data_IF_755789712400
#
_entry.id   IF_755789712400
#
_cell.length_a   1.000
_cell.length_b   1.000
_cell.length_c   1.000
_cell.angle_alpha   90.00
_cell.angle_beta   90.00
_cell.angle_gamma   90.00
#
_symmetry.space_group_name_H-M   'P 1'
#
loop_
_entity.id
_entity.type
_entity.pdbx_description
1 polymer ?
#
# COMPACT_ATOMS: atom_id res chain seq x y z
N UNK A 1 -8.18 20.90 26.42
CA UNK A 1 -7.54 19.63 25.69
C UNK A 1 -6.53 19.82 27.03
N UNK A 2 -6.51 18.48 27.68
CA UNK A 2 -5.47 18.06 28.57
C UNK A 2 -3.69 17.92 27.95
N UNK A 3 -3.24 18.01 28.99
CA UNK A 3 -1.61 17.94 28.92
C UNK A 3 -1.26 17.03 27.65
N UNK A 4 -2.15 15.03 28.59
CA UNK A 4 -1.69 13.99 27.96
C UNK A 4 -2.29 14.25 26.10
N UNK A 5 -3.25 14.77 26.15
CA UNK A 5 -3.68 14.74 24.76
C UNK A 5 -2.74 15.62 24.11
N UNK A 6 -2.40 16.85 24.04
CA UNK A 6 -0.99 17.55 23.86
C UNK A 6 -0.36 17.23 22.84
N UNK A 7 0.34 15.82 23.92
CA UNK A 7 1.98 14.87 23.75
C UNK A 7 1.37 14.17 23.09
N UNK A 8 -0.14 13.42 23.09
CA UNK A 8 -0.09 12.40 21.87
C UNK A 8 -0.34 12.76 20.68
N UNK A 9 -0.94 13.33 20.50
CA UNK A 9 -2.02 14.23 19.48
C UNK A 9 -0.44 15.46 18.26
N UNK A 10 0.15 16.28 18.85
CA UNK A 10 0.93 17.06 18.67
C UNK A 10 2.49 17.05 18.66
N UNK A 11 2.85 16.46 20.06
CA UNK A 11 4.65 16.05 20.16
C UNK A 11 4.82 14.65 19.41
N UNK A 12 4.06 13.38 20.23
CA UNK A 12 4.57 12.02 19.86
C UNK A 12 4.30 12.19 17.80
N UNK A 13 3.64 12.01 17.18
CA UNK A 13 4.23 12.49 15.82
C UNK A 13 5.04 12.78 15.34
N UNK A 14 5.58 13.85 15.72
CA UNK A 14 6.56 14.81 15.19
C UNK A 14 8.36 13.49 15.81
N UNK A 15 7.70 13.70 17.17
CA UNK A 15 9.14 12.63 17.79
C UNK A 15 9.00 11.07 16.67
N UNK A 16 8.08 10.73 16.29
CA UNK A 16 7.74 9.50 15.31
C UNK A 16 8.65 9.92 14.27
N UNK A 17 8.15 10.87 13.81
CA UNK A 17 8.91 11.41 11.85
C UNK A 17 10.40 11.23 12.27
N UNK A 18 11.25 11.60 13.46
CA UNK A 18 11.90 12.40 13.77
C UNK A 18 13.35 11.09 13.83
N UNK A 19 12.40 9.93 14.31
CA UNK A 19 13.16 8.83 15.00
C UNK A 19 12.91 7.97 13.95
N UNK A 20 12.00 8.18 12.58
CA UNK A 20 12.05 7.53 11.40
C UNK A 20 12.95 8.11 10.55
N UNK A 21 13.50 9.08 10.44
CA UNK A 21 13.94 9.93 9.69
C UNK A 21 15.60 9.68 9.77
N UNK A 22 15.83 9.92 11.33
CA UNK A 22 17.16 8.79 11.99
C UNK A 22 17.52 7.80 11.38
N UNK A 23 16.43 6.91 11.60
CA UNK A 23 17.15 5.73 11.16
C UNK A 23 17.19 5.71 9.79
N UNK A 24 16.90 6.47 8.62
CA UNK A 24 16.55 6.41 7.53
C UNK A 24 18.24 7.25 7.12
N UNK A 25 18.79 7.96 7.76
CA UNK A 25 19.58 9.01 7.34
C UNK A 25 20.94 8.53 6.70
N UNK A 26 21.40 6.95 7.27
CA UNK A 26 22.34 6.82 6.11
C UNK A 26 21.96 5.54 5.07
N UNK A 27 20.95 5.54 4.99
CA UNK A 27 20.23 4.57 4.33
C UNK A 27 19.68 5.48 2.50
N UNK A 28 19.79 6.85 2.83
CA UNK A 28 19.40 8.13 2.04
C UNK A 28 21.25 8.24 1.20
N UNK A 29 22.00 8.06 2.22
CA UNK A 29 23.11 8.32 1.24
C UNK A 29 23.45 7.47 0.48
N UNK A 30 23.57 6.14 0.68
CA UNK A 30 23.60 4.61 -0.12
C UNK A 30 22.72 4.67 -1.28
N UNK A 31 21.15 5.10 -1.22
CA UNK A 31 20.36 5.02 -2.71
C UNK A 31 20.91 6.46 -3.03
N UNK A 32 21.18 7.06 -3.05
CA UNK A 32 21.67 8.42 -4.32
C UNK A 32 22.86 7.96 -4.82
N UNK A 33 23.50 7.15 -4.04
CA UNK A 33 24.96 6.67 -4.88
C UNK A 33 24.67 5.58 -5.44
N UNK A 34 23.85 4.61 -4.99
CA UNK A 34 22.99 3.66 -6.05
C UNK A 34 22.44 4.22 -7.43
N UNK A 35 22.39 5.61 -7.62
CA UNK A 35 21.06 6.35 -8.49
C UNK A 35 20.09 5.56 -8.50
N UNK A 36 19.34 5.20 -7.58
CA UNK A 36 17.87 4.61 -7.43
C UNK A 36 17.13 5.51 -7.03
N UNK A 37 15.83 5.70 -8.58
CA UNK A 37 15.10 6.95 -8.09
C UNK A 37 13.68 6.68 -7.53
N UNK A 38 13.12 5.60 -8.24
CA UNK A 38 12.01 5.50 -8.87
C UNK A 38 11.68 4.05 -8.22
N UNK A 39 10.58 3.46 -7.68
CA UNK A 39 9.24 2.94 -7.31
C UNK A 39 7.85 2.64 -7.71
N UNK A 40 7.50 1.37 -8.61
CA UNK A 40 6.23 1.55 -8.75
C UNK A 40 5.71 0.46 -7.96
N UNK A 41 4.59 1.46 -7.34
CA UNK A 41 3.75 0.86 -6.26
C UNK A 41 2.20 0.47 -6.79
N UNK A 42 2.30 -1.50 -6.63
CA UNK A 42 1.02 -1.45 -6.91
C UNK A 42 -0.29 -1.26 -5.66
N UNK A 43 -1.18 -1.68 -6.08
CA UNK A 43 -2.67 -1.51 -5.27
C UNK A 43 -2.48 -2.65 -4.02
N UNK A 44 -2.37 -3.66 -4.05
CA UNK A 44 -1.66 -4.13 -3.03
C UNK A 44 -0.96 -3.83 -2.27
N UNK A 45 -0.17 -2.85 -1.96
CA UNK A 45 0.79 -2.16 -1.30
C UNK A 45 -0.18 -1.45 -0.80
N UNK A 46 -0.70 -0.50 -1.38
CA UNK A 46 -1.79 0.39 -1.00
C UNK A 46 -2.38 0.11 0.24
N UNK A 47 -3.53 -1.15 -0.32
CA UNK A 47 -4.44 -2.23 0.51
C UNK A 47 -3.92 -2.13 1.61
N UNK A 48 -2.65 -2.80 2.35
CA UNK A 48 -1.81 -3.07 3.14
C UNK A 48 -1.33 -1.81 3.58
N UNK A 49 -1.20 -0.71 3.13
CA UNK A 49 -0.77 0.47 3.58
C UNK A 49 -2.10 1.63 4.69
N UNK A 50 -3.20 0.30 4.58
CA UNK A 50 -4.47 1.32 5.77
C UNK A 50 -4.03 0.16 6.84
N UNK A 51 -3.08 1.21 7.71
CA UNK A 51 -2.78 0.49 9.00
C UNK A 51 -3.43 0.59 10.46
N UNK A 52 -4.41 1.73 9.94
CA UNK A 52 -5.65 2.32 11.07
C UNK A 52 -7.14 2.03 10.61
N UNK A 53 -7.67 1.80 11.24
CA UNK A 53 -9.16 1.85 10.97
C UNK A 53 -10.13 2.12 11.65
N UNK A 54 -11.54 2.16 11.37
CA UNK A 54 -12.10 3.35 12.80
C UNK A 54 -12.96 2.46 13.21
N UNK A 55 -13.30 2.02 14.44
CA UNK A 55 -14.23 0.87 15.09
C UNK A 55 -15.14 1.87 16.15
N UNK A 56 -16.51 0.93 16.65
CA UNK A 56 -16.86 1.35 17.41
C UNK A 56 -16.60 0.60 18.59
N UNK A 57 -15.77 1.69 20.16
CA UNK A 57 -15.44 0.87 21.00
C UNK A 57 -16.41 1.06 21.74
N UNK A 58 -16.64 -0.54 22.46
CA UNK A 58 -17.95 0.02 23.70
C UNK A 58 -17.47 0.13 25.06
N UNK A 59 -18.14 0.90 25.73
CA UNK A 59 -17.84 1.46 27.57
C UNK A 59 -18.73 0.80 28.46
N UNK A 60 -19.48 -0.34 27.32
CA UNK A 60 -20.14 -1.17 28.55
C UNK A 60 -21.73 -0.58 27.99
N UNK A 61 -22.51 -1.32 28.58
CA UNK A 61 -23.99 -0.86 28.60
C UNK A 61 -24.59 -0.26 29.44
N UNK A 62 -25.45 1.05 29.93
CA UNK A 62 -26.28 2.09 30.64
C UNK A 62 -27.89 1.62 30.25
N UNK A 63 -28.22 1.65 31.52
CA UNK A 63 -30.11 1.87 31.41
C UNK A 63 -30.08 3.40 30.81
N UNK A 64 -31.00 3.62 29.58
CA UNK A 64 -32.10 4.63 29.46
C UNK A 64 -33.32 4.10 29.35
N UNK A 65 -33.73 4.77 31.00
CA UNK A 65 -34.83 4.28 31.43
C UNK A 65 -35.44 2.43 31.61
N UNK A 66 -35.89 2.12 30.80
CA UNK A 66 -36.10 0.45 31.34
C UNK A 66 -35.58 -0.12 30.15
N UNK A 67 -34.75 0.29 28.75
CA UNK A 67 -34.04 0.23 28.17
C UNK A 67 -32.35 -0.41 28.50
N UNK A 68 -31.56 -1.18 28.03
CA UNK A 68 -30.04 -1.01 28.28
C UNK A 68 -29.54 -0.97 26.65
N UNK A 69 -28.93 0.37 26.92
CA UNK A 69 -28.24 0.73 25.46
C UNK A 69 -26.81 0.37 25.52
N UNK A 70 -26.18 -0.28 24.64
CA UNK A 70 -24.93 -0.45 24.54
C UNK A 70 -24.22 1.51 24.40
N UNK A 71 -23.48 1.67 24.86
CA UNK A 71 -22.78 2.79 25.30
C UNK A 71 -21.26 2.66 24.59
N UNK A 72 -20.67 3.74 24.03
CA UNK A 72 -19.17 3.79 23.11
C UNK A 72 -19.26 5.32 22.36
N UNK A 73 -18.19 4.85 21.87
CA UNK A 73 -17.73 5.95 20.24
C UNK A 73 -17.16 5.19 19.72
N UNK A 74 -16.90 6.04 18.27
CA UNK A 74 -16.04 5.70 16.98
C UNK A 74 -14.86 6.21 17.59
N UNK A 75 -13.70 5.40 17.47
CA UNK A 75 -12.09 5.52 17.40
C UNK A 75 -11.40 5.29 16.11
N UNK A 76 -10.31 5.59 16.00
CA UNK A 76 -9.30 4.98 15.25
C UNK A 76 -8.32 3.98 16.30
N UNK A 77 -8.51 2.62 15.62
CA UNK A 77 -7.95 1.66 16.58
C UNK A 77 -6.74 0.90 15.07
N UNK A 78 -5.60 0.83 15.84
CA UNK A 78 -4.54 -0.48 14.85
C UNK A 78 -4.84 -1.14 14.13
N UNK A 79 -5.16 -1.70 12.80
CA UNK A 79 -5.61 -3.36 12.52
C UNK A 79 -4.68 -4.17 13.06
N UNK A 80 -3.47 -4.04 12.83
CA UNK A 80 -2.84 -5.14 14.04
C UNK A 80 -2.15 -5.13 14.94
N UNK A 81 -2.31 -6.58 15.38
CA UNK A 81 -2.38 -6.25 16.77
C UNK A 81 -0.98 -6.14 16.88
N UNK A 82 0.05 -5.85 18.38
CA UNK A 82 1.20 -5.46 18.91
C UNK A 82 1.75 -6.79 18.46
N UNK A 83 3.22 -7.11 18.22
CA UNK A 83 3.68 -8.69 18.05
C UNK A 83 3.37 -9.53 17.14
N UNK A 84 2.30 -9.06 16.24
CA UNK A 84 2.02 -9.78 14.91
C UNK A 84 3.04 -10.46 14.41
N UNK A 85 2.96 -11.80 13.94
CA UNK A 85 4.23 -12.35 13.12
C UNK A 85 3.78 -13.12 11.62
N UNK A 86 2.31 -12.48 10.94
CA UNK A 86 1.56 -13.11 9.91
C UNK A 86 2.99 -12.45 8.80
N UNK A 87 2.51 -13.21 7.81
CA UNK A 87 3.53 -12.40 6.53
C UNK A 87 3.18 -11.40 5.50
N UNK A 88 2.13 -11.02 5.85
CA UNK A 88 2.12 -9.43 5.50
C UNK A 88 2.20 -8.78 6.56
N UNK A 89 2.29 -8.50 7.88
CA UNK A 89 2.86 -8.13 8.39
C UNK A 89 4.33 -7.64 8.81
N UNK A 90 5.00 -9.03 8.24
CA UNK A 90 6.38 -8.78 8.35
C UNK A 90 7.09 -7.79 7.17
N UNK A 91 6.09 -7.85 6.13
CA UNK A 91 6.18 -6.48 4.81
C UNK A 91 5.78 -5.05 5.31
N UNK A 92 4.35 -5.25 6.08
CA UNK A 92 3.92 -3.82 6.34
C UNK A 92 4.92 -2.69 6.93
N UNK A 93 5.60 -3.62 8.36
CA UNK A 93 6.40 -2.97 9.39
C UNK A 93 7.83 -2.35 8.23
N UNK A 94 7.87 -2.47 6.71
CA UNK A 94 9.00 -1.90 6.02
C UNK A 94 8.35 -0.66 5.35
N UNK A 95 6.79 -0.67 5.02
CA UNK A 95 6.58 0.60 4.62
C UNK A 95 6.70 1.80 5.59
N UNK A 96 6.21 2.34 6.58
CA UNK A 96 6.88 3.66 7.25
C UNK A 96 8.19 4.02 7.10
N UNK A 97 9.61 3.07 6.64
CA UNK A 97 10.41 3.63 6.26
C UNK A 97 10.74 3.66 4.90
N UNK A 98 9.92 3.24 3.60
CA UNK A 98 9.78 3.42 2.33
C UNK A 98 9.27 4.88 2.25
N UNK A 99 8.12 5.00 2.91
CA UNK A 99 6.95 6.37 3.03
C UNK A 99 7.97 7.37 3.39
N UNK A 100 8.87 7.41 4.35
CA UNK A 100 9.34 8.42 5.08
C UNK A 100 10.53 8.73 4.34
N UNK A 101 11.25 8.17 3.69
CA UNK A 101 12.18 8.14 2.14
C UNK A 101 11.30 8.99 0.89
N UNK A 102 10.19 8.45 0.48
CA UNK A 102 9.61 8.92 -0.05
C UNK A 102 9.13 10.56 -0.17
N UNK A 103 8.28 10.78 1.20
CA UNK A 103 8.07 12.06 1.55
C UNK A 103 9.37 13.13 1.53
N UNK A 104 10.26 12.63 1.76
CA UNK A 104 11.89 13.27 1.90
C UNK A 104 12.05 13.35 0.37
N UNK A 105 11.27 13.08 -0.39
CA UNK A 105 12.00 13.22 -2.03
C UNK A 105 13.57 12.56 -2.18
N UNK A 106 13.64 11.63 -1.48
CA UNK A 106 14.93 10.87 -1.97
C UNK A 106 14.45 9.14 -2.64
N UNK A 107 13.25 8.65 -2.76
CA UNK A 107 12.76 7.99 -3.51
C UNK A 107 11.88 8.59 -3.79
N UNK A 108 10.88 8.41 -5.31
CA UNK A 108 9.77 8.45 -5.84
C UNK A 108 9.14 7.55 -5.95
N UNK A 109 7.73 7.56 -5.14
CA UNK A 109 6.48 6.65 -5.48
C UNK A 109 5.93 6.89 -6.68
N UNK A 110 6.09 6.08 -7.56
CA UNK A 110 4.82 6.20 -8.70
C UNK A 110 3.85 4.99 -8.83
N UNK A 111 2.70 5.23 -9.53
CA UNK A 111 1.23 4.76 -9.84
C UNK A 111 1.79 4.55 -11.57
N UNK A 112 0.59 3.49 -12.13
CA UNK A 112 0.54 3.71 -13.58
C UNK A 112 -1.07 4.04 -14.14
N UNK A 113 -1.15 4.21 -15.39
CA UNK A 113 -2.47 4.48 -15.62
C UNK A 113 -3.47 3.46 -15.36
N UNK A 114 -3.06 2.20 -15.73
CA UNK A 114 -3.63 1.00 -15.60
C UNK A 114 -3.97 0.57 -14.14
N UNK A 115 -2.75 0.81 -13.27
CA UNK A 115 -3.26 0.78 -11.57
C UNK A 115 -4.26 1.67 -11.53
N UNK A 116 -4.39 2.69 -11.95
CA UNK A 116 -5.11 3.89 -11.51
C UNK A 116 -6.72 3.54 -11.95
N UNK A 117 -6.77 2.69 -13.07
CA UNK A 117 -7.87 1.68 -13.66
C UNK A 117 -8.45 0.71 -12.77
N UNK A 118 -7.41 -0.04 -12.51
CA UNK A 118 -7.90 -0.62 -11.55
C UNK A 118 -8.73 -0.39 -9.97
N UNK A 119 -8.29 0.79 -9.35
CA UNK A 119 -8.59 1.36 -8.44
C UNK A 119 -10.38 1.81 -8.60
N UNK A 120 -10.59 2.18 -9.90
CA UNK A 120 -11.92 2.74 -10.12
C UNK A 120 -12.61 1.55 -10.01
N UNK A 121 -12.45 0.60 -10.25
CA UNK A 121 -13.35 -1.17 -10.53
C UNK A 121 -13.24 -1.31 -8.96
N UNK A 122 -12.86 -1.07 -7.85
CA UNK A 122 -12.73 -1.42 -6.62
C UNK A 122 -13.30 -0.53 -5.84
N UNK A 123 -13.99 -0.41 -4.89
CA UNK A 123 -14.22 0.59 -3.78
C UNK A 123 -12.83 1.16 -3.00
N UNK A 124 -13.04 2.71 -3.33
CA UNK A 124 -12.10 3.58 -3.12
C UNK A 124 -11.68 3.25 -1.46
N UNK A 125 -12.24 2.77 -0.66
CA UNK A 125 -11.92 2.55 0.41
C UNK A 125 -10.94 1.01 0.74
N UNK A 126 -10.60 0.64 -0.46
CA UNK A 126 -9.74 -0.44 0.15
C UNK A 126 -8.39 0.04 0.03
N UNK A 127 -8.46 1.61 -1.02
CA UNK A 127 -6.52 2.03 -0.79
C UNK A 127 -6.64 3.15 0.40
N UNK A 128 -7.78 3.85 0.39
CA UNK A 128 -7.83 4.59 1.73
C UNK A 128 -8.62 4.64 3.32
N UNK A 129 -9.20 3.60 3.32
CA UNK A 129 -9.81 3.13 4.47
C UNK A 129 -11.39 3.36 3.90
N UNK A 130 -12.23 2.99 4.78
CA UNK A 130 -13.72 3.24 4.56
C UNK A 130 -14.42 3.88 5.52
N UNK A 131 -14.23 3.59 6.93
CA UNK A 131 -14.27 4.63 7.84
C UNK A 131 -13.75 6.02 7.71
N UNK A 132 -14.60 7.07 8.77
CA UNK A 132 -14.05 8.23 9.11
C UNK A 132 -12.90 8.48 9.32
N UNK A 133 -12.25 7.49 10.27
CA UNK A 133 -11.25 7.58 11.24
C UNK A 133 -9.96 7.11 10.82
N UNK A 134 -10.20 6.42 9.38
CA UNK A 134 -9.00 5.36 9.06
C UNK A 134 -7.88 6.33 8.73
N UNK A 135 -6.46 5.59 8.31
CA UNK A 135 -5.16 6.20 8.20
C UNK A 135 -4.69 4.89 7.32
N UNK A 136 -4.45 5.54 6.27
CA UNK A 136 -3.09 5.22 5.63
C UNK A 136 -1.28 5.70 5.40
N UNK A 137 -0.86 5.17 5.89
CA UNK A 137 0.60 5.69 5.54
C UNK A 137 0.98 6.29 4.37
N UNK A 138 0.06 6.23 3.33
CA UNK A 138 0.21 6.65 2.16
C UNK A 138 -0.23 8.21 2.09
N UNK A 139 -1.20 8.48 3.35
CA UNK A 139 -2.20 9.39 2.97
C UNK A 139 -1.15 11.25 3.06
N UNK A 140 -1.44 11.83 2.00
CA UNK A 140 -0.42 13.24 1.50
C UNK A 140 0.67 12.98 0.25
N UNK A 141 1.06 11.74 0.58
CA UNK A 141 2.03 11.14 -0.44
C UNK A 141 1.60 11.38 -2.15
N UNK A 142 2.37 11.93 -2.56
CA UNK A 142 2.12 12.66 -4.28
C UNK A 142 2.92 11.31 -4.65
N UNK A 143 1.99 10.48 -5.86
CA UNK A 143 2.56 9.82 -6.09
C UNK A 143 2.53 9.64 -7.94
N UNK A 144 3.17 9.90 -8.39
CA UNK A 144 3.54 10.11 -10.07
C UNK A 144 2.68 9.44 -11.00
N UNK A 145 2.49 9.78 -11.90
CA UNK A 145 1.98 8.37 -12.33
C UNK A 145 2.27 8.26 -13.75
N UNK A 146 2.87 7.01 -13.83
CA UNK A 146 3.49 6.76 -15.20
C UNK A 146 2.29 6.83 -16.05
N UNK A 147 2.53 7.26 -17.57
CA UNK A 147 1.57 7.69 -18.31
C UNK A 147 1.83 6.53 -19.59
N UNK A 148 0.52 5.61 -19.92
CA UNK A 148 0.89 4.68 -20.96
C UNK A 148 0.75 5.25 -22.31
N UNK A 149 1.07 5.31 -23.32
CA UNK A 149 0.75 6.12 -25.06
C UNK A 149 -0.30 5.72 -25.10
N UNK A 150 -0.90 4.16 -25.11
CA UNK A 150 -1.67 3.78 -25.48
C UNK A 150 -2.96 3.42 -24.69
N UNK A 151 -2.70 3.99 -23.27
CA UNK A 151 -3.93 4.09 -22.58
C UNK A 151 -5.42 4.68 -22.89
N UNK A 152 -6.18 3.84 -22.98
CA UNK A 152 -7.68 4.52 -23.58
C UNK A 152 -8.63 4.34 -22.84
N UNK A 153 -9.91 5.00 -22.41
CA UNK A 153 -10.47 4.58 -21.38
C UNK A 153 -11.78 5.63 -21.91
N UNK A 154 -13.25 4.67 -22.05
CA UNK A 154 -14.50 5.07 -22.39
C UNK A 154 -15.27 4.97 -21.43
N UNK A 155 -15.95 6.29 -21.42
CA UNK A 155 -17.27 6.05 -20.39
C UNK A 155 -18.32 6.96 -20.97
N UNK A 156 -19.58 5.84 -21.57
CA UNK A 156 -20.76 6.39 -21.84
C UNK A 156 -21.67 4.87 -21.87
N UNK A 157 -22.73 5.61 -22.41
CA UNK A 157 -23.85 4.76 -22.54
C UNK A 157 -23.45 3.76 -23.71
N UNK A 158 -23.44 2.55 -23.44
CA UNK A 158 -23.14 1.39 -24.54
C UNK A 158 -21.54 1.41 -24.27
N UNK A 159 -20.99 1.75 -23.72
CA UNK A 159 -19.45 1.35 -23.46
C UNK A 159 -19.02 -0.49 -22.48
N UNK A 160 -18.43 -0.82 -22.71
CA UNK A 160 -18.12 -2.13 -22.15
C UNK A 160 -17.67 -1.71 -20.95
N UNK A 161 -17.97 -2.52 -20.32
CA UNK A 161 -17.45 -2.75 -19.10
C UNK A 161 -15.78 -2.20 -18.41
N UNK A 162 -15.50 -1.85 -17.24
CA UNK A 162 -13.87 -1.05 -17.27
C UNK A 162 -12.71 -2.62 -17.04
N UNK A 163 -13.39 -3.48 -17.14
CA UNK A 163 -12.79 -5.10 -16.74
C UNK A 163 -12.58 -5.59 -18.40
N UNK A 164 -13.68 -5.27 -19.07
CA UNK A 164 -13.53 -5.26 -20.15
C UNK A 164 -12.54 -4.74 -21.15
N UNK A 165 -13.05 -3.18 -21.17
CA UNK A 165 -11.81 -2.73 -21.70
C UNK A 165 -10.87 -2.97 -21.73
N UNK A 166 -10.44 -2.83 -19.94
CA UNK A 166 -8.66 -3.04 -19.57
C UNK A 166 -8.47 -4.59 -20.54
N UNK A 167 -8.97 -5.45 -20.57
CA UNK A 167 -8.56 -6.83 -21.21
C UNK A 167 -8.56 -7.05 -22.51
N UNK A 168 -9.43 -6.03 -23.61
CA UNK A 168 -9.27 -5.77 -24.64
C UNK A 168 -7.87 -4.99 -25.32
N UNK A 169 -7.52 -3.58 -24.07
CA UNK A 169 -6.33 -3.30 -23.66
C UNK A 169 -4.70 -3.85 -23.80
N UNK A 170 -5.07 -4.67 -22.84
CA UNK A 170 -4.17 -5.54 -22.41
C UNK A 170 -3.91 -7.16 -23.56
N UNK A 171 -4.91 -7.06 -24.72
CA UNK A 171 -4.58 -8.01 -25.49
C UNK A 171 -4.21 -7.35 -26.86
N UNK A 172 -4.51 -6.11 -27.05
CA UNK A 172 -4.27 -5.54 -28.07
C UNK A 172 -2.67 -4.94 -28.16
N UNK A 173 -1.96 -5.30 -26.66
CA UNK A 173 -0.49 -4.80 -26.64
C UNK A 173 0.86 -5.53 -27.32
N UNK A 174 1.37 -4.90 -28.15
CA UNK A 174 2.22 -5.48 -29.26
C UNK A 174 3.75 -5.48 -28.35
N UNK A 175 3.83 -4.67 -27.16
CA UNK A 175 5.41 -4.98 -26.79
C UNK A 175 6.30 -6.24 -26.48
N UNK A 176 7.04 -6.27 -27.27
CA UNK A 176 7.91 -7.33 -27.06
C UNK A 176 8.59 -8.06 -25.57
N UNK A 177 8.64 -7.16 -25.13
CA UNK A 177 8.94 -7.95 -23.63
C UNK A 177 7.45 -8.34 -23.00
N UNK A 178 6.16 -7.58 -23.27
CA UNK A 178 5.21 -7.96 -22.85
C UNK A 178 4.62 -9.44 -23.12
N UNK A 179 5.06 -9.54 -24.53
CA UNK A 179 4.67 -11.20 -25.15
C UNK A 179 5.43 -12.06 -24.54
N UNK A 180 6.80 -11.76 -24.67
CA UNK A 180 7.96 -12.95 -24.03
C UNK A 180 7.19 -13.26 -22.23
N UNK A 181 7.28 -12.04 -21.69
CA UNK A 181 6.79 -12.15 -20.21
C UNK A 181 5.54 -12.83 -20.22
N UNK A 182 4.63 -13.14 -21.12
CA UNK A 182 3.26 -13.82 -21.08
C UNK A 182 3.34 -15.13 -21.40
N UNK A 183 4.42 -15.35 -22.38
CA UNK A 183 4.65 -17.56 -22.49
C UNK A 183 5.43 -17.79 -21.85
N UNK A 184 6.10 -16.86 -20.62
CA UNK A 184 6.90 -18.13 -19.12
C UNK A 184 6.21 -17.67 -18.01
N UNK A 185 5.12 -16.69 -17.72
CA UNK A 185 4.19 -16.31 -16.40
C UNK A 185 2.75 -16.83 -16.26
N UNK A 186 2.75 -16.81 -18.25
CA UNK A 186 0.82 -17.37 -18.31
C UNK A 186 -0.04 -16.33 -18.77
N UNK A 187 -0.89 -16.28 -19.92
CA UNK A 187 -1.84 -15.07 -20.14
C UNK A 187 -2.59 -15.08 -18.79
N UNK A 188 -2.83 -15.79 -17.81
CA UNK A 188 -3.42 -15.21 -16.22
C UNK A 188 -2.68 -14.42 -15.56
N UNK A 189 -1.44 -13.97 -15.70
CA UNK A 189 -0.65 -12.87 -14.84
C UNK A 189 -0.82 -11.81 -15.83
N UNK A 190 -1.32 -11.60 -17.30
CA UNK A 190 -1.44 -10.71 -18.30
C UNK A 190 -1.43 -9.03 -17.54
N UNK A 191 -2.53 -8.55 -16.48
CA UNK A 191 -1.89 -7.40 -16.20
C UNK A 191 -0.97 -7.32 -14.92
N UNK A 192 -0.71 -8.37 -14.33
CA UNK A 192 0.65 -7.80 -13.13
C UNK A 192 2.01 -7.90 -14.61
N UNK A 193 1.81 -8.70 -15.17
CA UNK A 193 2.68 -8.48 -16.26
C UNK A 193 2.88 -7.23 -16.92
N UNK A 194 1.83 -6.71 -17.56
CA UNK A 194 1.90 -5.08 -17.26
C UNK A 194 2.16 -4.28 -16.89
N UNK A 195 2.34 -4.39 -15.29
CA UNK A 195 2.78 -3.36 -14.66
C UNK A 195 4.28 -3.69 -14.42
N UNK A 196 4.92 -5.01 -14.73
CA UNK A 196 6.21 -5.23 -14.58
C UNK A 196 6.94 -4.73 -15.83
N UNK A 197 6.38 -4.68 -17.08
CA UNK A 197 6.87 -4.10 -18.13
C UNK A 197 6.36 -2.64 -18.18
N UNK A 198 5.61 -1.66 -17.73
CA UNK A 198 5.92 -0.55 -17.19
C UNK A 198 6.66 0.35 -16.18
N UNK A 199 6.62 -0.86 -15.24
CA UNK A 199 8.05 -0.67 -14.40
C UNK A 199 9.71 -0.48 -15.37
N UNK A 200 9.76 -1.85 -16.21
CA UNK A 200 10.56 -1.87 -17.19
C UNK A 200 10.94 -0.53 -17.95
N UNK A 201 9.91 -0.39 -18.75
CA UNK A 201 9.75 0.78 -19.71
C UNK A 201 10.51 2.24 -18.94
N UNK A 202 10.47 2.49 -17.50
CA UNK A 202 10.23 3.94 -17.07
C UNK A 202 11.37 3.64 -15.95
N UNK A 203 12.24 2.67 -15.88
CA UNK A 203 13.67 2.79 -14.93
C UNK A 203 13.15 2.72 -13.87
N UNK A 204 12.19 2.29 -13.67
CA UNK A 204 12.02 2.07 -11.92
C UNK A 204 12.96 0.90 -11.46
N UNK A 205 13.32 1.32 -10.44
CA UNK A 205 13.99 0.05 -9.33
C UNK A 205 13.59 -1.12 -9.34
N UNK A 206 11.94 -1.14 -9.09
CA UNK A 206 11.75 -2.18 -8.75
C UNK A 206 9.75 -1.80 -8.71
N UNK A 207 9.11 -2.86 -9.20
CA UNK A 207 7.99 -3.22 -8.96
C UNK A 207 7.56 -3.54 -7.68
N UNK A 208 6.74 -2.40 -6.78
CA UNK A 208 6.50 -3.03 -5.36
C UNK A 208 5.29 -3.48 -4.98
N UNK A 209 5.24 -4.71 -4.85
CA UNK A 209 3.66 -5.67 -4.62
C UNK A 209 3.80 -6.25 -3.18
N UNK A 210 2.45 -6.82 -2.98
CA UNK A 210 2.37 -7.73 -1.55
C UNK A 210 1.71 -9.02 -2.59
N UNK A 211 1.78 -9.15 -3.40
CA UNK A 211 0.99 -10.32 -4.32
C UNK A 211 2.23 -11.34 -3.82
N UNK A 212 2.53 -12.34 -2.83
CA UNK A 212 3.05 -13.09 -2.56
C UNK A 212 2.96 -14.73 -3.62
N UNK A 213 2.17 -14.17 -4.23
CA UNK A 213 1.89 -15.76 -5.29
C UNK A 213 2.69 -15.05 -6.59
N UNK A 214 2.56 -13.88 -7.23
CA UNK A 214 3.48 -13.41 -8.12
C UNK A 214 4.83 -13.21 -8.22
N UNK A 215 5.42 -12.87 -6.96
CA UNK A 215 7.00 -12.53 -6.82
C UNK A 215 7.38 -14.11 -6.23
N UNK A 216 6.63 -15.36 -6.02
CA UNK A 216 7.21 -16.62 -5.64
C UNK A 216 7.41 -17.71 -7.36
N UNK A 217 6.31 -16.86 -7.74
CA UNK A 217 6.32 -17.59 -9.75
C UNK A 217 7.22 -16.78 -10.38
N UNK A 218 7.77 -15.36 -10.15
CA UNK A 218 9.10 -14.99 -10.79
C UNK A 218 10.40 -15.59 -10.45
N UNK A 219 10.68 -15.59 -9.11
CA UNK A 219 11.59 -16.56 -8.46
C UNK A 219 11.53 -17.85 -8.83
N UNK A 220 10.48 -18.33 -9.03
CA UNK A 220 11.10 -19.91 -9.77
C UNK A 220 10.85 -19.80 -11.20
N UNK A 221 11.40 -18.31 -11.87
CA UNK A 221 11.56 -18.44 -13.13
C UNK A 221 13.08 -17.68 -13.68
N UNK A 222 13.33 -17.24 -12.20
CA UNK A 222 14.85 -16.67 -12.17
C UNK A 222 15.93 -16.70 -13.23
N UNK A 223 16.09 -17.78 -13.61
CA UNK A 223 16.58 -17.94 -14.59
C UNK A 223 16.55 -18.41 -15.93
N UNK A 224 14.88 -18.27 -16.22
CA UNK A 224 14.70 -18.28 -17.54
C UNK A 224 15.11 -16.74 -17.86
N UNK A 225 15.83 -16.65 -19.29
CA UNK A 225 15.93 -15.73 -20.29
C UNK A 225 15.79 -14.56 -20.47
N UNK A 226 14.24 -14.28 -20.30
CA UNK A 226 13.74 -13.30 -20.23
C UNK A 226 13.33 -12.31 -18.77
N UNK A 227 13.14 -13.64 -17.46
CA UNK A 227 13.06 -12.82 -16.20
C UNK A 227 14.57 -12.25 -15.97
N UNK A 228 15.10 -13.25 -16.25
CA UNK A 228 16.78 -12.80 -16.38
C UNK A 228 17.26 -11.50 -16.23
N UNK A 229 16.75 -11.30 -17.83
CA UNK A 229 16.72 -9.80 -18.59
C UNK A 229 16.36 -8.90 -17.84
N UNK A 230 15.21 -8.99 -16.95
CA UNK A 230 14.60 -7.33 -16.33
C UNK A 230 15.61 -6.98 -15.40
N UNK A 231 16.06 -5.33 -15.49
CA UNK A 231 16.35 -4.65 -15.30
C UNK A 231 15.76 -4.36 -13.23
N UNK A 232 14.56 -4.05 -13.86
CA UNK A 232 13.23 -4.09 -12.73
C UNK A 232 13.28 -5.27 -11.72
N UNK A 233 13.39 -4.65 -10.72
CA UNK A 233 12.96 -6.15 -9.68
C UNK A 233 11.40 -6.14 -9.08
N UNK A 234 11.21 -7.46 -8.97
CA UNK A 234 9.93 -7.41 -8.19
C UNK A 234 9.95 -7.68 -6.79
N UNK A 235 9.30 -6.71 -5.46
CA UNK A 235 10.19 -6.96 -4.33
C UNK A 235 8.44 -6.75 -4.00
N UNK A 236 8.90 -7.58 -2.79
CA UNK A 236 7.84 -7.34 -1.47
C UNK A 236 8.55 -5.98 -0.83
N UNK A 237 7.69 -5.24 0.23
CA UNK A 237 7.92 -4.19 0.99
C UNK A 237 8.92 -4.84 1.70
N UNK A 238 9.39 -6.07 2.44
CA UNK A 238 10.10 -7.20 2.97
C UNK A 238 11.59 -7.40 2.43
N UNK A 239 11.50 -7.51 1.06
CA UNK A 239 12.62 -8.01 0.51
C UNK A 239 13.24 -6.20 -0.20
N UNK A 240 12.63 -5.59 -0.74
CA UNK A 240 13.31 -4.10 -0.64
C UNK A 240 13.81 -3.71 0.72
N UNK A 241 13.23 -3.66 1.62
CA UNK A 241 13.31 -3.59 3.24
C UNK A 241 14.81 -4.01 3.34
N UNK A 242 15.01 -5.39 3.57
CA UNK A 242 16.13 -6.29 3.57
C UNK A 242 17.41 -5.58 2.11
N UNK A 243 17.31 -5.76 1.28
CA UNK A 243 18.01 -5.21 0.19
C UNK A 243 18.85 -3.89 0.54
N UNK A 244 17.99 -2.60 0.97
CA UNK A 244 18.64 -1.18 1.34
C UNK A 244 18.69 -1.34 2.78
N UNK A 245 18.29 -2.38 3.57
CA UNK A 245 18.98 -2.71 4.83
C UNK A 245 18.37 -1.52 5.55
N UNK A 246 16.54 -1.54 5.54
CA UNK A 246 15.50 -0.36 6.13
C UNK A 246 15.53 -0.91 7.30
N UNK A 247 14.65 -0.12 8.22
CA UNK A 247 14.47 -0.19 9.92
C UNK A 247 13.28 -1.09 9.68
N UNK A 248 12.90 -2.00 10.25
CA UNK A 248 11.63 -2.51 10.69
C UNK A 248 11.00 -1.38 11.89
N UNK A 249 9.89 -0.64 11.31
CA UNK A 249 9.15 0.26 12.21
C UNK A 249 7.23 -0.12 12.29
N UNK A 250 7.09 -0.39 13.52
CA UNK A 250 5.71 -0.65 13.80
C UNK A 250 4.96 0.46 13.02
N UNK A 251 3.99 -0.23 12.23
CA UNK A 251 2.66 1.01 11.90
C UNK A 251 1.82 1.70 13.07
N UNK A 252 1.85 0.92 14.08
CA UNK A 252 1.45 1.45 15.29
C UNK A 252 2.16 2.87 16.29
N UNK A 253 2.88 2.92 15.25
CA UNK A 253 3.63 4.45 15.66
C UNK A 253 2.87 5.44 15.31
N UNK A 254 2.36 5.40 14.42
CA UNK A 254 1.37 6.11 13.35
C UNK A 254 0.08 6.60 14.06
N UNK A 255 0.04 5.53 15.06
CA UNK A 255 -1.84 5.84 15.91
C UNK A 255 -2.42 6.82 15.52
N UNK A 256 -1.69 8.26 16.26
CA UNK A 256 -2.00 9.62 16.43
C UNK A 256 -1.52 10.20 15.33
N UNK A 257 -1.07 10.65 14.34
CA UNK A 257 -0.52 10.75 12.97
C UNK A 257 -2.09 11.53 12.23
N UNK A 258 -1.87 12.85 11.85
CA UNK A 258 -2.91 13.51 11.51
C UNK A 258 -4.15 13.39 12.39
N UNK A 259 -4.61 12.83 13.58
CA UNK A 259 -5.20 12.84 14.25
C UNK A 259 -5.95 13.67 14.46
N UNK A 260 -7.11 13.82 14.09
CA UNK A 260 -8.33 14.88 15.38
C UNK A 260 -9.53 14.24 15.35
N UNK A 261 -9.85 12.92 16.05
CA UNK A 261 -10.74 11.94 16.21
C UNK A 261 -9.97 11.14 17.56
N UNK A 262 -11.42 10.42 18.15
CA UNK A 262 -10.24 9.75 19.19
C UNK A 262 -9.35 8.62 18.61
N UNK A 263 -8.41 8.26 19.41
CA UNK A 263 -7.86 7.24 19.14
C UNK A 263 -7.61 6.25 20.03
N UNK A 264 -7.43 5.16 19.81
CA UNK A 264 -8.00 3.53 21.02
C UNK A 264 -6.51 2.74 20.61
N UNK A 265 -5.70 3.25 21.02
CA UNK A 265 -3.91 1.83 20.69
C UNK A 265 -4.08 0.43 21.41
N UNK A 266 -4.96 0.62 22.49
CA UNK A 266 -4.94 -0.81 23.45
C UNK A 266 -6.37 -1.90 22.55
N UNK A 267 -6.93 -1.45 21.37
CA UNK A 267 -7.93 -2.29 20.63
C UNK A 267 -6.95 -2.80 19.28
N UNK A 268 -7.22 -3.67 18.62
CA UNK A 268 -7.06 -3.75 17.26
C UNK A 268 -8.42 -4.72 16.53
N UNK A 269 -8.10 -4.70 15.25
CA UNK A 269 -9.15 -5.52 14.52
C UNK A 269 -9.02 -7.36 15.10
N UNK A 270 -9.98 -7.92 14.97
CA UNK A 270 -9.67 -9.14 15.47
C UNK A 270 -9.21 -10.33 14.29
N UNK A 271 -8.50 -11.10 14.31
CA UNK A 271 -7.00 -11.95 13.75
C UNK A 271 -6.17 -10.96 13.04
N UNK A 272 -5.95 -9.17 13.48
CA UNK A 272 -5.34 -8.63 13.12
C UNK A 272 -5.22 -8.18 11.37
N UNK A 273 -6.61 -8.23 10.78
CA UNK A 273 -6.66 -8.47 9.61
C UNK A 273 -8.09 -6.80 9.32
N UNK A 274 -7.42 -6.41 8.21
CA UNK A 274 -8.50 -5.38 7.87
C UNK A 274 -10.26 -6.04 7.64
N UNK A 275 -11.22 -4.91 7.52
CA UNK A 275 -12.22 -5.02 7.55
C UNK A 275 -12.64 -5.40 6.16
N UNK A 276 -13.48 -6.42 6.03
CA UNK A 276 -14.28 -6.30 4.75
C UNK A 276 -15.28 -5.57 4.27
N UNK A 277 -14.94 -5.11 3.07
CA UNK A 277 -16.22 -3.93 2.72
C UNK A 277 -17.37 -4.61 2.71
N UNK A 278 -18.70 -4.61 3.88
CA UNK A 278 -19.76 -4.76 3.50
C UNK A 278 -20.36 -4.66 2.38
N UNK A 279 -20.78 -5.73 1.50
CA UNK A 279 -21.18 -5.86 0.38
C UNK A 279 -23.10 -5.00 0.83
N UNK A 280 -23.18 -4.08 0.17
CA UNK A 280 -24.23 -3.84 0.39
C UNK A 280 -25.82 -4.95 -0.31
N UNK A 281 -26.24 -5.68 0.50
CA UNK A 281 -26.99 -6.32 0.45
C UNK A 281 -28.49 -4.94 -0.26
#
# INVERSE_FOLDING_TARGET
MRLKEKVQYKLLPKIVDKYIEFKNMRIEQNLRRLGITSILVDNTVLFHGVTHETAWVSNGKKKWGDTEVETGSLSRIPVHEEGCEGREYTSIKYLPSIIDLARREVLELCLSDELKDEQLTQPMGRFRGYGIFDSSLFKGLNMRVIHDPDYTFAIGAGCRSLEEQRKDRLASKLDPLYRDLIDVLGKKNSQDIWHIVTAERNDCYCFLTMDFRLVKNLEAQKNNPVVKSLKTKVLTPEQLGKEFNLPTISPRLYSYHLADCPVNTEFNWHNSKRQKPKKNT
#
